data_IF_711798889927
#
_entry.id   IF_711798889927
#
_cell.length_a   1.000
_cell.length_b   1.000
_cell.length_c   1.000
_cell.angle_alpha   90.00
_cell.angle_beta   90.00
_cell.angle_gamma   90.00
#
_symmetry.space_group_name_H-M   'P 1'
#
loop_
_entity.id
_entity.type
_entity.pdbx_description
1 polymer ?
#
# COMPACT_ATOMS: atom_id res chain seq x y z
N UNK A 1 8.73 -14.07 36.86
CA UNK A 1 9.67 -14.62 35.78
C UNK A 1 8.81 -14.35 34.21
N UNK A 2 8.79 -13.09 33.94
CA UNK A 2 8.52 -12.49 32.62
C UNK A 2 10.27 -12.20 31.56
N UNK A 3 10.03 -13.25 30.39
CA UNK A 3 10.53 -12.88 29.66
C UNK A 3 10.92 -13.87 28.61
N UNK A 4 9.54 -14.02 27.68
CA UNK A 4 9.49 -14.64 26.74
C UNK A 4 8.24 -14.23 25.25
N UNK A 5 8.85 -12.60 25.06
CA UNK A 5 8.41 -11.89 24.07
C UNK A 5 9.15 -11.26 23.19
N UNK A 6 10.53 -11.46 22.48
CA UNK A 6 11.49 -10.76 21.45
C UNK A 6 12.03 -12.03 20.35
N UNK A 7 10.70 -12.54 20.04
CA UNK A 7 11.22 -12.90 18.85
C UNK A 7 10.80 -11.42 18.19
N UNK A 8 11.29 -10.27 17.87
CA UNK A 8 10.63 -9.62 16.18
C UNK A 8 10.60 -10.62 14.80
N UNK A 9 8.87 -10.42 15.05
CA UNK A 9 8.75 -11.77 13.36
C UNK A 9 8.56 -10.16 12.59
N UNK A 10 9.58 -11.04 11.43
CA UNK A 10 9.78 -10.23 10.31
C UNK A 10 8.79 -9.86 9.79
N UNK A 11 8.53 -8.07 9.34
CA UNK A 11 7.33 -7.61 8.74
C UNK A 11 7.87 -7.26 7.36
N UNK A 12 6.56 -7.42 7.13
CA UNK A 12 6.73 -7.75 5.29
C UNK A 12 6.11 -6.68 4.50
N UNK A 13 6.67 -5.50 4.09
CA UNK A 13 6.35 -5.03 3.25
C UNK A 13 6.48 -5.32 1.05
N UNK A 14 5.33 -5.00 0.62
CA UNK A 14 5.40 -5.19 -0.59
C UNK A 14 5.24 -3.18 -1.41
N UNK A 15 6.47 -3.12 -2.49
CA UNK A 15 6.09 -1.96 -3.24
C UNK A 15 7.00 -2.23 -4.66
N UNK A 16 6.54 -1.29 -5.38
CA UNK A 16 7.11 -1.01 -7.33
C UNK A 16 6.65 0.00 -7.26
N UNK A 17 7.31 0.29 -8.69
CA UNK A 17 6.78 1.35 -9.50
C UNK A 17 6.46 0.89 -10.73
N UNK A 18 5.39 1.98 -11.30
CA UNK A 18 4.88 1.63 -12.46
C UNK A 18 3.94 -0.15 -12.89
N UNK A 19 4.04 -0.75 -13.53
CA UNK A 19 3.38 -1.68 -13.32
C UNK A 19 3.58 -2.72 -12.09
N UNK A 20 4.95 -2.64 -11.30
CA UNK A 20 5.37 -2.62 -10.17
C UNK A 20 4.19 -1.98 -8.99
N UNK A 21 4.42 -1.21 -9.33
CA UNK A 21 3.24 -0.20 -8.04
C UNK A 21 2.03 -1.29 -8.25
N UNK A 22 1.26 -1.46 -9.38
CA UNK A 22 0.25 -1.76 -9.52
C UNK A 22 0.01 -3.29 -9.28
N UNK A 23 1.17 -4.11 -9.25
CA UNK A 23 1.42 -5.11 -8.78
C UNK A 23 1.26 -5.60 -7.24
N UNK A 24 1.97 -4.33 -6.50
CA UNK A 24 2.02 -4.32 -5.47
C UNK A 24 0.47 -3.60 -4.70
N UNK A 25 -0.18 -2.75 -5.18
CA UNK A 25 -1.35 -2.31 -4.89
C UNK A 25 -2.36 -3.08 -5.34
N UNK A 26 -2.60 -4.35 -6.26
CA UNK A 26 -3.67 -5.28 -6.32
C UNK A 26 -3.14 -6.58 -5.25
N UNK A 27 -1.89 -6.43 -5.01
CA UNK A 27 -1.73 -7.56 -3.87
C UNK A 27 -2.38 -7.08 -2.28
N UNK A 28 -2.13 -5.99 -2.06
CA UNK A 28 -3.07 -5.00 -1.09
C UNK A 28 -4.46 -5.43 -0.80
N UNK A 29 -4.60 -5.64 -1.82
CA UNK A 29 -6.44 -5.89 -2.17
C UNK A 29 -6.65 -7.45 -2.31
N UNK A 30 -5.66 -8.21 -2.48
CA UNK A 30 -5.50 -9.92 -2.12
C UNK A 30 -5.56 -9.89 -0.66
N UNK A 31 -4.51 -9.44 -0.22
CA UNK A 31 -4.41 -9.27 1.19
C UNK A 31 -5.39 -9.34 1.98
N UNK A 32 -6.02 -7.43 2.00
CA UNK A 32 -7.11 -7.63 2.59
C UNK A 32 -8.24 -8.51 2.46
N UNK A 33 -8.98 -9.02 1.21
CA UNK A 33 -10.06 -10.01 0.93
C UNK A 33 -9.32 -10.87 1.86
N UNK A 34 -8.41 -11.79 1.79
CA UNK A 34 -7.66 -12.75 2.37
C UNK A 34 -7.71 -13.70 1.36
N UNK A 35 -7.61 -13.92 -0.16
CA UNK A 35 -7.27 -14.46 -1.57
C UNK A 35 -7.45 -13.88 -2.84
N UNK A 36 -6.55 -14.88 -3.76
CA UNK A 36 -6.17 -14.26 -4.95
C UNK A 36 -7.45 -14.03 -5.71
N UNK A 37 -7.47 -13.21 -6.88
CA UNK A 37 -8.62 -13.70 -7.50
C UNK A 37 -9.25 -14.79 -8.45
N UNK A 38 -8.58 -15.64 -8.24
CA UNK A 38 -8.99 -17.29 -8.54
C UNK A 38 -9.20 -17.92 -7.41
N UNK A 39 -9.31 -17.40 -6.34
CA UNK A 39 -10.08 -17.99 -4.91
C UNK A 39 -9.31 -18.43 -4.01
N UNK A 40 -7.72 -18.94 -4.63
CA UNK A 40 -6.72 -19.46 -3.67
C UNK A 40 -6.30 -18.43 -2.23
N UNK A 41 -6.23 -19.09 -1.10
CA UNK A 41 -6.02 -18.30 -0.65
C UNK A 41 -4.68 -17.33 -0.19
N UNK A 42 -4.62 -15.72 0.31
CA UNK A 42 -3.52 -15.04 0.44
C UNK A 42 -2.56 -15.41 1.49
N UNK A 43 -1.46 -16.05 1.51
CA UNK A 43 -0.37 -16.66 2.26
C UNK A 43 0.15 -16.06 3.37
N UNK A 44 0.08 -14.69 3.02
CA UNK A 44 1.27 -13.49 3.65
C UNK A 44 0.54 -12.55 4.49
N UNK A 45 0.82 -11.80 5.31
CA UNK A 45 0.67 -10.87 5.94
C UNK A 45 0.99 -9.35 5.71
N UNK A 46 0.41 -8.51 5.43
CA UNK A 46 1.24 -7.62 5.02
C UNK A 46 1.16 -6.28 6.22
N UNK A 47 2.17 -5.47 5.65
CA UNK A 47 2.61 -4.86 6.62
C UNK A 47 2.31 -3.58 6.51
N UNK A 48 2.74 -2.87 5.14
CA UNK A 48 2.99 -1.72 4.30
C UNK A 48 2.63 -1.96 2.86
N UNK A 49 2.34 -1.27 2.20
CA UNK A 49 2.36 -1.28 0.76
C UNK A 49 2.96 0.23 -0.10
N UNK A 50 3.17 -0.06 -0.96
CA UNK A 50 4.20 1.33 -1.88
C UNK A 50 3.40 1.23 -3.30
N UNK A 51 2.86 2.25 -3.69
CA UNK A 51 3.17 2.59 -5.00
C UNK A 51 3.61 3.43 -5.80
N UNK A 52 4.51 4.05 -6.59
CA UNK A 52 4.91 4.97 -7.32
C UNK A 52 4.61 4.73 -8.46
N UNK A 53 4.32 6.10 -9.21
CA UNK A 53 3.67 6.55 -9.89
C UNK A 53 3.04 5.12 -10.99
N UNK A 54 2.00 4.53 -10.18
CA UNK A 54 1.18 3.62 -10.72
C UNK A 54 -0.31 3.68 -10.88
N UNK A 55 -1.29 2.57 -10.97
CA UNK A 55 -2.39 2.77 -10.89
C UNK A 55 -2.98 1.71 -9.54
N UNK A 56 -4.40 1.00 -9.16
CA UNK A 56 -4.69 -0.04 -8.77
C UNK A 56 -5.59 -0.43 -9.85
N UNK A 57 -5.43 -2.41 -10.28
CA UNK A 57 -6.04 -2.69 -11.24
C UNK A 57 -7.07 -3.06 -10.32
N UNK A 58 -8.51 -3.54 -11.04
CA UNK A 58 -9.41 -3.58 -10.56
C UNK A 58 -10.38 -2.87 -9.54
N UNK A 59 -10.23 -1.81 -9.17
CA UNK A 59 -10.69 -1.11 -8.40
C UNK A 59 -12.56 -0.95 -8.12
N UNK A 60 -12.88 -1.32 -9.58
CA UNK A 60 -14.08 -1.54 -9.58
C UNK A 60 -14.89 -2.95 -8.71
N UNK A 61 -13.76 -3.66 -8.31
CA UNK A 61 -14.40 -4.57 -7.80
C UNK A 61 -13.88 -4.71 -6.01
N UNK A 62 -13.27 -4.09 -5.82
CA UNK A 62 -13.07 -3.94 -4.72
C UNK A 62 -13.84 -3.72 -3.21
N UNK A 63 -15.04 -2.79 -3.46
CA UNK A 63 -16.07 -2.77 -2.67
C UNK A 63 -16.66 -4.39 -2.58
N UNK A 64 -16.94 -5.00 -3.87
CA UNK A 64 -17.55 -6.20 -3.83
C UNK A 64 -16.67 -7.03 -3.03
N UNK A 65 -15.19 -6.96 -2.68
CA UNK A 65 -14.34 -8.12 -2.46
C UNK A 65 -14.17 -7.61 -0.79
N UNK A 66 -14.88 -6.64 -0.15
CA UNK A 66 -14.70 -6.72 1.05
C UNK A 66 -16.21 -6.30 1.77
N UNK A 67 -17.02 -6.65 1.34
CA UNK A 67 -19.01 -6.42 2.09
C UNK A 67 -18.78 -7.95 2.18
N UNK A 68 -19.48 -7.56 3.63
CA UNK A 68 -19.55 -9.09 4.55
C UNK A 68 -18.91 -9.60 4.83
N UNK A 69 -17.68 -9.52 4.83
CA UNK A 69 -16.54 -10.19 5.51
C UNK A 69 -15.98 -8.98 6.51
N UNK A 70 -15.66 -9.21 7.97
CA UNK A 70 -15.42 -9.18 9.23
C UNK A 70 -14.01 -8.70 9.01
N UNK A 71 -13.23 -9.85 8.91
CA UNK A 71 -11.95 -9.60 9.12
C UNK A 71 -11.22 -9.08 7.54
N UNK A 72 -11.88 -8.95 6.67
CA UNK A 72 -11.58 -8.27 5.42
C UNK A 72 -11.05 -6.53 5.80
N UNK A 73 -12.72 -6.08 6.18
CA UNK A 73 -12.90 -4.86 6.86
C UNK A 73 -11.83 -4.31 8.02
N UNK A 74 -11.17 -5.21 8.71
CA UNK A 74 -10.12 -5.18 9.92
C UNK A 74 -9.16 -4.94 8.82
N UNK A 75 -8.66 -5.85 8.24
CA UNK A 75 -7.86 -5.49 7.83
C UNK A 75 -7.28 -4.20 6.60
N UNK A 76 -8.36 -4.09 5.73
CA UNK A 76 -8.28 -2.82 5.72
C UNK A 76 -7.64 -1.90 6.22
N UNK A 77 -8.46 -1.59 7.29
CA UNK A 77 -8.69 -0.32 8.30
C UNK A 77 -7.36 -0.23 8.64
N UNK A 78 -6.86 -1.47 9.08
CA UNK A 78 -5.19 -1.60 9.69
C UNK A 78 -3.56 -1.65 8.77
N UNK A 79 -4.20 -1.58 7.26
CA UNK A 79 -3.18 -1.69 6.45
C UNK A 79 -2.48 -0.22 5.73
N UNK A 80 -1.42 0.35 5.65
CA UNK A 80 -0.77 0.68 5.93
C UNK A 80 -0.56 1.25 4.41
N UNK A 81 -0.83 2.33 3.10
CA UNK A 81 -1.17 1.69 1.82
C UNK A 81 -0.61 3.71 1.84
N UNK A 82 1.07 3.76 0.78
CA UNK A 82 1.79 4.91 0.46
C UNK A 82 1.27 4.78 -1.13
N UNK A 83 0.67 5.89 -1.66
CA UNK A 83 1.34 6.18 -3.11
C UNK A 83 1.21 7.65 -3.46
N UNK A 84 2.29 7.56 -4.51
CA UNK A 84 3.14 8.61 -4.40
C UNK A 84 2.95 8.57 -6.65
N UNK A 85 2.84 9.73 -6.96
CA UNK A 85 2.32 10.04 -8.52
C UNK A 85 2.97 11.61 -8.64
N UNK A 86 3.75 11.67 -9.70
CA UNK A 86 3.94 12.94 -10.75
C UNK A 86 2.88 13.88 -10.95
N UNK A 87 2.81 14.74 -11.11
CA UNK A 87 2.05 15.50 -11.87
C UNK A 87 2.25 15.58 -13.52
N UNK A 88 3.69 15.83 -13.72
CA UNK A 88 4.03 15.49 -15.30
C UNK A 88 4.19 14.61 -16.03
N UNK A 89 3.54 13.10 -15.39
CA UNK A 89 3.47 11.64 -15.75
C UNK A 89 3.01 11.83 -17.09
N UNK A 90 3.72 11.32 -17.83
CA UNK A 90 3.28 11.08 -19.37
C UNK A 90 2.96 9.92 -20.02
N UNK A 91 3.14 8.63 -18.92
CA UNK A 91 3.28 7.24 -19.32
C UNK A 91 2.08 6.37 -18.76
N UNK A 92 2.07 7.01 -17.10
CA UNK A 92 0.89 6.90 -16.05
C UNK A 92 0.40 7.95 -15.99
N UNK A 93 -1.11 8.29 -16.58
CA UNK A 93 -1.24 9.74 -15.97
C UNK A 93 -1.77 10.14 -14.38
N UNK A 94 -1.46 11.14 -14.36
CA UNK A 94 -1.59 11.46 -12.22
C UNK A 94 -2.47 11.19 -12.04
N UNK A 95 -4.04 11.20 -12.73
CA UNK A 95 -5.05 10.69 -12.62
C UNK A 95 -5.31 9.28 -12.41
N UNK A 96 -4.75 8.55 -12.70
CA UNK A 96 -4.64 7.12 -11.99
C UNK A 96 -4.44 6.59 -10.87
N UNK A 97 -3.27 7.29 -10.70
CA UNK A 97 -2.87 7.51 -9.02
C UNK A 97 -3.96 8.60 -8.24
N UNK A 98 -4.31 9.18 -8.28
CA UNK A 98 -5.07 10.16 -7.57
C UNK A 98 -6.79 8.97 -7.16
N UNK A 99 -7.39 8.43 -8.30
CA UNK A 99 -8.22 7.31 -8.70
C UNK A 99 -7.60 6.03 -7.88
N UNK A 100 -6.78 6.05 -7.64
CA UNK A 100 -6.50 4.48 -6.87
C UNK A 100 -5.99 5.07 -5.49
N UNK A 101 -5.84 6.13 -4.85
CA UNK A 101 -5.95 6.70 -3.78
C UNK A 101 -7.61 6.88 -3.50
N UNK A 102 -8.52 7.55 -4.25
CA UNK A 102 -9.85 7.64 -3.83
C UNK A 102 -10.50 6.09 -3.80
N UNK A 103 -10.16 5.32 -4.29
CA UNK A 103 -10.91 4.19 -4.62
C UNK A 103 -10.44 3.20 -2.96
N UNK A 104 -9.44 3.36 -2.74
CA UNK A 104 -8.91 2.57 -1.97
C UNK A 104 -9.63 2.92 -0.51
N UNK A 105 -9.83 4.63 0.07
CA UNK A 105 -10.34 5.53 0.80
C UNK A 105 -12.29 5.16 0.67
N UNK A 106 -12.63 5.34 -0.57
CA UNK A 106 -14.27 5.11 -0.68
C UNK A 106 -14.43 3.41 0.17
N UNK A 107 -13.66 2.38 -0.22
CA UNK A 107 -13.59 1.15 0.32
C UNK A 107 -12.99 0.77 2.00
N UNK A 108 -13.41 1.70 2.59
CA UNK A 108 -12.88 1.60 4.02
C UNK A 108 -11.02 1.25 4.25
N UNK A 109 -10.55 1.58 3.56
CA UNK A 109 -8.91 1.69 4.01
C UNK A 109 -9.17 3.15 4.41
N UNK A 110 -8.48 3.14 5.65
CA UNK A 110 -8.73 4.38 6.39
C UNK A 110 -7.19 4.73 7.07
N UNK A 111 -5.63 4.25 6.43
CA UNK A 111 -4.25 4.60 6.46
C UNK A 111 -4.07 4.52 5.13
N UNK A 112 -4.27 6.00 3.86
CA UNK A 112 -4.20 5.41 3.10
C UNK A 112 -3.22 6.97 2.64
N UNK A 113 -2.34 7.53 1.94
CA UNK A 113 -1.53 8.63 2.05
C UNK A 113 -0.93 8.48 0.30
N UNK A 114 -1.49 9.63 -0.29
CA UNK A 114 -1.32 10.03 -1.45
C UNK A 114 -0.27 11.28 -1.76
N UNK A 115 0.76 11.27 -2.21
CA UNK A 115 1.80 12.49 -2.46
C UNK A 115 1.91 12.70 -4.03
N UNK A 116 2.22 13.88 -4.21
CA UNK A 116 2.30 14.51 -5.16
C UNK A 116 2.82 15.16 -5.50
N UNK A 117 3.77 15.11 -7.06
CA UNK A 117 5.42 15.95 -7.00
C UNK A 117 5.01 16.93 -8.18
N UNK A 118 4.76 18.02 -8.13
CA UNK A 118 4.46 18.76 -9.35
C UNK A 118 6.10 18.91 -10.43
N UNK A 119 5.81 18.55 -11.32
CA UNK A 119 6.51 18.56 -12.49
C UNK A 119 7.62 17.31 -12.93
N UNK A 120 7.46 16.10 -11.90
CA UNK A 120 7.84 15.10 -11.55
C UNK A 120 7.20 14.21 -12.90
N UNK A 121 7.73 13.44 -13.59
CA UNK A 121 7.19 12.87 -15.09
C UNK A 121 7.27 11.49 -14.61
N UNK A 122 7.77 10.26 -15.46
CA UNK A 122 7.41 9.15 -14.91
C UNK A 122 8.94 8.31 -14.55
N UNK A 123 9.72 8.87 -13.60
CA UNK A 123 10.50 8.40 -13.15
C UNK A 123 10.93 8.63 -11.30
N UNK A 124 11.54 8.17 -10.79
CA UNK A 124 12.11 8.79 -9.00
C UNK A 124 12.70 10.12 -8.86
N UNK A 125 12.41 10.49 -7.64
CA UNK A 125 12.98 11.93 -7.54
C UNK A 125 13.78 11.55 -6.02
N UNK A 126 15.06 12.27 -5.38
CA UNK A 126 15.15 12.06 -4.22
C UNK A 126 14.64 12.24 -2.82
N UNK A 127 13.89 13.50 -3.10
CA UNK A 127 12.64 13.98 -2.40
C UNK A 127 11.68 12.63 -2.12
N UNK A 128 10.79 12.33 -3.28
CA UNK A 128 10.10 11.59 -3.13
C UNK A 128 10.72 9.89 -2.64
N UNK A 129 12.21 9.50 -2.13
CA UNK A 129 12.36 8.75 -2.45
C UNK A 129 12.61 8.53 -0.11
N UNK A 130 13.40 9.99 -0.25
CA UNK A 130 13.33 10.63 1.65
C UNK A 130 11.86 10.23 2.03
N UNK A 131 10.72 10.83 1.55
CA UNK A 131 9.60 10.82 1.82
C UNK A 131 8.82 9.33 1.92
N UNK A 132 9.47 8.53 1.20
CA UNK A 132 9.27 6.82 1.24
C UNK A 132 9.61 6.35 2.50
N UNK A 133 11.26 6.44 2.04
CA UNK A 133 11.66 5.96 3.72
C UNK A 133 11.58 6.76 4.89
N UNK A 134 11.07 7.59 5.35
CA UNK A 134 10.40 8.20 6.65
C UNK A 134 8.92 7.55 6.87
N UNK A 135 8.19 7.49 6.02
CA UNK A 135 6.95 7.06 6.31
C UNK A 135 7.31 5.28 6.32
N UNK A 136 7.61 5.10 5.63
CA UNK A 136 8.20 3.12 5.75
C UNK A 136 8.65 3.29 7.24
N UNK A 137 10.16 4.29 8.10
CA UNK A 137 10.35 3.99 9.19
C UNK A 137 9.78 4.17 10.69
N UNK A 138 8.44 4.95 9.90
CA UNK A 138 7.20 5.61 10.82
C UNK A 138 6.32 4.33 10.55
N UNK A 139 5.63 3.59 10.02
CA UNK A 139 4.43 2.41 9.83
C UNK A 139 5.40 1.37 10.01
N UNK A 140 6.74 1.04 10.28
CA UNK A 140 7.37 -0.27 10.34
C UNK A 140 7.92 0.19 12.12
N UNK A 141 7.76 1.29 11.90
CA UNK A 141 8.41 1.59 13.69
C UNK A 141 9.75 0.90 13.93
N UNK A 142 10.68 0.96 12.88
CA UNK A 142 11.63 0.75 12.66
C UNK A 142 12.95 1.33 13.23
N UNK A 143 12.72 2.95 13.91
CA UNK A 143 13.18 3.61 14.63
C UNK A 143 13.10 2.21 16.12
N UNK A 144 14.36 2.07 16.17
CA UNK A 144 14.35 0.44 17.37
C UNK A 144 14.19 1.57 18.84
N UNK A 145 13.89 1.04 19.51
CA UNK A 145 13.77 0.82 21.14
C UNK A 145 15.38 1.08 21.23
N UNK A 146 15.54 2.74 22.07
CA UNK A 146 16.95 3.37 22.36
C UNK A 146 17.35 2.68 23.19
N UNK A 147 17.92 1.83 23.44
CA UNK A 147 18.72 0.96 24.34
C UNK A 147 19.26 1.78 25.42
#
# INVERSE_FOLDING_TARGET
WSSLHLFSTVKLGVGGFSMGAATALYSATCFTEGKYGNGNPFPAKLNAVVGLSGWLPCSKTLAKKLEGVNEAARRAVSLPILLCHGKGDDVVLYKFGEKSSQSFSSCGFQDVTFKSYNGLGHYTIPVEMNEVCAWLTSKLALEGASS
#
